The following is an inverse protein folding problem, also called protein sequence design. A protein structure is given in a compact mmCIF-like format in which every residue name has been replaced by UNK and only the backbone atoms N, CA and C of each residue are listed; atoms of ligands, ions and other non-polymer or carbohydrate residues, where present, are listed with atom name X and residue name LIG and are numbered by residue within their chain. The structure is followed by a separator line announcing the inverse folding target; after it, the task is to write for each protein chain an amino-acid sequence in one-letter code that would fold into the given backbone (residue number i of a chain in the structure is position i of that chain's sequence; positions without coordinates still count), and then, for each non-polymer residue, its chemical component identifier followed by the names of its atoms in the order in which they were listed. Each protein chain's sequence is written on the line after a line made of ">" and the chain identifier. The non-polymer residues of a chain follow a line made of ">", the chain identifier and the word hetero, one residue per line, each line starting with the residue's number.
data_IF_782270500724
#
_entry.id   IF_782270500724
#
_cell.length_a   1.000
_cell.length_b   1.000
_cell.length_c   1.000
_cell.angle_alpha   90.00
_cell.angle_beta   90.00
_cell.angle_gamma   90.00
#
_symmetry.space_group_name_H-M   'P 1'
#
loop_
_entity.id
_entity.type
_entity.pdbx_description
1 polymer ?
#
# COMPACT_ATOMS: atom_id res chain seq x y z
N UNK A 1 17.06 1.03 -7.83
CA UNK A 1 16.24 -0.22 -6.87
C UNK A 1 14.67 -0.38 -6.80
N UNK A 2 14.26 -1.33 -6.94
CA UNK A 2 12.75 -1.63 -6.98
C UNK A 2 11.94 -0.80 -6.05
N UNK A 3 11.02 -0.46 -5.70
CA UNK A 3 10.21 -0.28 -5.06
C UNK A 3 9.40 -0.94 -3.92
N UNK A 4 8.55 -0.38 -3.17
CA UNK A 4 7.35 -1.28 -2.70
C UNK A 4 6.36 -0.83 -2.68
N UNK A 5 5.37 -1.62 -3.41
CA UNK A 5 4.02 -1.59 -3.05
C UNK A 5 2.97 -2.38 -1.88
N UNK A 6 2.65 -1.51 -0.99
CA UNK A 6 1.56 -2.40 -0.02
C UNK A 6 0.30 -1.57 -0.10
N UNK A 7 -0.17 -2.34 -0.23
CA UNK A 7 -2.17 -2.77 -0.34
C UNK A 7 -2.52 -3.46 1.14
N UNK A 8 -3.09 -2.01 1.75
CA UNK A 8 -3.85 -2.59 3.23
C UNK A 8 -5.51 -2.13 3.10
N UNK A 9 -6.21 -3.35 2.59
CA UNK A 9 -7.76 -3.37 2.67
C UNK A 9 -8.52 -3.21 3.81
N UNK A 10 -9.30 -2.38 3.98
CA UNK A 10 -9.96 -2.24 5.40
C UNK A 10 -11.36 -2.36 5.38
N UNK A 11 -11.59 -3.43 5.67
CA UNK A 11 -13.16 -3.55 5.60
C UNK A 11 -14.29 -2.72 6.64
N UNK A 12 -15.10 -1.62 6.45
CA UNK A 12 -15.52 -1.52 7.43
C UNK A 12 -17.28 -1.78 7.94
N UNK A 13 -17.74 -1.87 8.83
CA UNK A 13 -18.68 -2.40 9.12
C UNK A 13 -20.46 -1.90 8.00
N UNK A 14 -20.15 -0.26 7.89
CA UNK A 14 -20.74 0.01 7.23
C UNK A 14 -20.29 1.61 6.65
N UNK A 15 -21.06 2.31 5.59
CA UNK A 15 -20.38 3.10 4.99
C UNK A 15 -19.90 4.34 5.65
N UNK A 16 -20.80 4.47 6.38
CA UNK A 16 -20.72 5.76 7.43
C UNK A 16 -19.75 6.33 8.31
N UNK A 17 -19.11 4.84 8.73
CA UNK A 17 -18.34 4.32 9.78
C UNK A 17 -16.89 4.74 9.07
N UNK A 18 -17.11 4.13 7.69
CA UNK A 18 -15.92 4.19 6.92
C UNK A 18 -15.89 5.90 6.32
N UNK A 19 -16.78 6.42 6.34
CA UNK A 19 -16.74 7.74 5.88
C UNK A 19 -15.99 8.93 6.96
N UNK A 20 -16.48 8.57 8.24
CA UNK A 20 -15.92 9.18 9.25
C UNK A 20 -14.56 8.49 9.83
N UNK A 21 -13.81 7.20 9.43
CA UNK A 21 -12.87 6.71 9.46
C UNK A 21 -11.85 7.78 8.50
N UNK A 22 -12.17 7.51 7.47
CA UNK A 22 -11.36 8.18 6.49
C UNK A 22 -11.20 9.99 6.60
N UNK A 23 -11.89 10.66 6.81
CA UNK A 23 -12.04 11.72 7.78
C UNK A 23 -11.49 11.93 8.50
N UNK A 24 -11.48 11.27 9.75
CA UNK A 24 -10.17 11.24 10.67
C UNK A 24 -8.87 10.75 10.06
N UNK A 25 -8.65 10.34 9.31
CA UNK A 25 -7.24 9.64 8.67
C UNK A 25 -6.31 10.78 7.67
N UNK A 26 -7.23 11.61 7.50
CA UNK A 26 -6.82 12.20 6.21
C UNK A 26 -5.45 13.62 7.04
N UNK A 27 -5.70 13.91 8.03
CA UNK A 27 -4.45 14.55 8.29
C UNK A 27 -3.24 13.80 8.61
N UNK A 28 -2.98 12.34 9.11
CA UNK A 28 -1.91 11.69 9.30
C UNK A 28 -1.32 11.44 8.18
N UNK A 29 -2.34 11.15 7.07
CA UNK A 29 -1.70 10.25 5.91
C UNK A 29 -1.36 11.34 4.74
N UNK A 30 -1.61 12.40 4.89
CA UNK A 30 -0.83 13.62 4.26
C UNK A 30 0.23 14.14 4.99
N UNK A 31 0.54 14.31 6.49
CA UNK A 31 1.97 14.02 6.74
C UNK A 31 2.66 12.57 6.02
N UNK A 32 2.32 11.51 6.60
CA UNK A 32 2.89 10.05 6.21
C UNK A 32 3.35 10.27 4.30
N UNK A 33 2.79 10.63 3.41
CA UNK A 33 2.64 11.15 2.34
C UNK A 33 4.14 12.45 1.87
N UNK A 34 4.22 13.24 3.00
CA UNK A 34 5.42 13.59 3.40
C UNK A 34 6.72 12.94 3.59
N UNK A 35 7.43 11.93 4.06
CA UNK A 35 8.05 11.08 4.59
C UNK A 35 9.07 10.62 3.35
N UNK A 36 10.10 10.67 3.70
CA UNK A 36 11.41 10.23 2.15
C UNK A 36 10.96 8.88 1.72
N UNK A 37 11.06 8.72 0.85
CA UNK A 37 10.71 7.94 -0.02
C UNK A 37 9.40 7.76 -0.42
N UNK A 38 8.27 8.07 0.38
CA UNK A 38 6.71 7.78 0.33
C UNK A 38 6.55 8.42 -1.55
N UNK A 39 6.48 8.17 -2.04
CA UNK A 39 5.96 8.57 -3.78
C UNK A 39 4.45 8.19 -3.96
N UNK A 40 3.88 7.73 -2.99
CA UNK A 40 2.16 7.58 -3.11
C UNK A 40 1.89 7.30 -1.39
N UNK A 41 1.13 7.41 -1.22
CA UNK A 41 0.10 7.44 0.12
C UNK A 41 -1.13 7.34 0.01
N UNK A 42 -1.78 7.31 -0.14
CA UNK A 42 -3.44 7.70 -0.50
C UNK A 42 -4.31 6.42 -0.48
N UNK A 43 -5.72 7.15 -0.30
CA UNK A 43 -6.96 6.38 0.37
C UNK A 43 -8.06 6.16 -1.26
N UNK A 44 -7.85 4.94 -1.36
CA UNK A 44 -9.62 4.73 -2.45
C UNK A 44 -10.31 4.27 -1.90
N UNK A 45 -11.40 4.63 -2.22
CA UNK A 45 -12.99 4.01 -1.73
C UNK A 45 -13.16 2.89 -3.15
N UNK A 46 -13.76 1.90 -2.49
CA UNK A 46 -14.69 1.36 -3.25
C UNK A 46 -16.13 1.93 -3.72
N UNK A 47 -16.13 1.30 -5.65
CA UNK A 47 -17.10 1.44 -6.29
C UNK A 47 -18.82 1.18 -5.49
N UNK A 48 -18.07 0.14 -5.52
CA UNK A 48 -19.50 -0.86 -5.81
C UNK A 48 -20.01 -1.01 -3.66
N UNK A 49 -18.85 -1.15 -3.01
CA UNK A 49 -18.76 -1.93 -1.55
C UNK A 49 -18.03 -0.32 -0.67
N UNK A 50 -18.69 0.62 -0.81
CA UNK A 50 -18.62 1.79 -0.02
C UNK A 50 -17.50 1.53 1.32
N UNK A 51 -18.03 0.72 2.11
CA UNK A 51 -17.47 0.29 3.30
C UNK A 51 -16.13 -0.52 3.16
N UNK A 52 -15.71 -0.77 2.04
CA UNK A 52 -14.30 -0.96 1.43
C UNK A 52 -13.22 0.33 1.16
N UNK A 53 -12.20 0.62 1.86
CA UNK A 53 -11.50 1.44 1.72
C UNK A 53 -9.96 0.87 0.95
N UNK A 54 -8.90 1.47 0.83
CA UNK A 54 -7.91 0.51 0.08
C UNK A 54 -6.61 1.53 0.20
N UNK A 55 -5.77 1.56 1.24
CA UNK A 55 -4.61 2.62 1.49
C UNK A 55 -3.70 1.94 0.62
N UNK A 56 -3.30 2.27 -0.28
CA UNK A 56 -2.19 2.35 -1.11
C UNK A 56 -1.17 3.33 -0.88
N UNK A 57 0.06 2.74 -1.21
CA UNK A 57 1.45 3.31 -0.72
C UNK A 57 2.08 2.80 -1.85
N UNK A 58 3.28 3.38 -2.04
CA UNK A 58 4.54 3.12 -2.93
C UNK A 58 5.81 4.01 -2.22
N UNK A 59 6.62 2.83 -1.84
CA UNK A 59 7.87 3.90 -1.67
C UNK A 59 9.11 3.45 -2.17
N UNK A 60 10.56 4.15 -2.13
CA UNK A 60 11.10 4.29 -3.41
C UNK A 60 11.95 2.76 -3.11
N UNK A 61 12.11 2.67 -1.81
CA UNK A 61 12.55 1.14 -1.68
C UNK A 61 11.87 0.64 -0.80
N UNK A 62 12.71 -0.72 -0.44
CA UNK A 62 11.99 -1.49 1.17
C UNK A 62 12.53 -1.14 2.19
N UNK A 63 13.86 -0.76 2.45
CA UNK A 63 14.49 0.14 3.43
C UNK A 63 13.61 1.00 3.85
N UNK A 64 13.08 1.93 3.31
CA UNK A 64 12.11 2.98 3.36
C UNK A 64 11.16 3.09 4.13
N UNK A 65 10.41 1.98 3.54
CA UNK A 65 9.46 1.26 4.33
C UNK A 65 9.52 0.67 5.01
N UNK A 66 10.75 -0.01 5.55
CA UNK A 66 10.93 -1.05 6.70
C UNK A 66 11.09 0.35 7.97
N UNK A 67 11.87 1.36 7.38
CA UNK A 67 12.20 2.93 8.26
C UNK A 67 10.95 2.93 8.91
N UNK A 68 10.06 3.51 7.84
CA UNK A 68 8.39 4.20 8.12
C UNK A 68 7.91 2.92 8.82
N UNK A 69 7.54 2.17 8.79
CA UNK A 69 7.11 0.91 9.83
C UNK A 69 7.23 0.88 10.90
N UNK A 70 9.06 0.83 11.40
CA UNK A 70 9.73 1.01 12.73
C UNK A 70 9.46 1.91 13.47
N UNK A 71 9.42 3.44 12.72
CA UNK A 71 8.84 4.91 13.14
C UNK A 71 7.21 4.81 13.71
N UNK A 72 6.62 4.03 12.41
CA UNK A 72 5.10 4.21 13.12
C UNK A 72 5.11 3.35 14.57
N UNK A 73 5.53 1.86 14.27
CA UNK A 73 5.03 1.60 15.58
C UNK A 73 6.10 1.60 16.78
N UNK A 74 7.12 2.56 16.78
CA UNK A 74 7.71 2.89 17.95
C UNK A 74 6.96 4.35 18.42
N UNK A 75 6.21 4.99 17.44
CA UNK A 75 5.26 6.34 17.95
C UNK A 75 4.07 6.04 18.19
N UNK A 76 3.44 5.47 17.73
CA UNK A 76 2.38 5.13 17.53
C UNK A 76 1.42 3.62 18.09
N UNK A 77 2.31 2.47 18.74
CA UNK A 77 2.56 1.36 19.14
C UNK A 77 1.88 0.46 17.74
N UNK A 78 1.95 -0.54 18.05
CA UNK A 78 1.05 -1.78 17.19
C UNK A 78 -0.45 -1.51 17.32
N UNK A 79 -0.85 -1.80 16.01
CA UNK A 79 -2.40 -1.46 16.17
C UNK A 79 -2.68 -2.80 16.67
N UNK A 80 -4.00 -2.20 18.20
CA UNK A 80 -4.60 -3.01 18.58
C UNK A 80 -5.51 -4.16 17.72
N UNK A 81 -5.23 -5.45 18.70
CA UNK A 81 -5.63 -6.76 18.05
C UNK A 81 -7.05 -6.58 17.73
N UNK A 82 -7.41 -6.26 18.74
CA UNK A 82 -9.13 -6.00 18.24
C UNK A 82 -9.45 -5.22 17.73
N UNK A 83 -8.82 -4.09 17.73
CA UNK A 83 -9.82 -3.03 16.70
C UNK A 83 -9.31 -3.18 15.11
N UNK A 84 -8.02 -4.13 15.27
CA UNK A 84 -7.64 -4.76 13.58
C UNK A 84 -8.80 -6.15 12.95
N UNK A 85 -8.87 -6.49 14.58
CA UNK A 85 -10.01 -7.98 14.02
C UNK A 85 -11.39 -7.23 13.36
N UNK A 86 -12.00 -6.20 14.08
CA UNK A 86 -12.87 -5.17 13.74
C UNK A 86 -13.02 -5.06 12.00
N UNK A 87 -11.41 -4.60 11.84
CA UNK A 87 -11.29 -3.76 10.23
C UNK A 87 -10.86 -5.21 9.60
N UNK A 88 -10.84 -6.60 9.69
CA UNK A 88 -10.36 -7.33 9.02
C UNK A 88 -9.44 -7.18 8.19
N UNK A 89 -8.42 -5.99 8.43
CA UNK A 89 -7.32 -5.60 7.30
C UNK A 89 -6.99 -7.02 6.83
N UNK A 90 -6.34 -6.33 5.41
CA UNK A 90 -5.58 -7.42 4.23
C UNK A 90 -4.85 -6.65 3.75
N UNK A 91 -3.63 -7.51 4.27
CA UNK A 91 -2.37 -6.90 3.62
C UNK A 91 -1.31 -7.50 2.38
N UNK A 92 -1.08 -6.56 1.74
CA UNK A 92 -0.61 -7.40 0.44
C UNK A 92 0.61 -6.41 0.21
N UNK A 93 1.91 -7.31 -0.37
CA UNK A 93 3.52 -6.64 -0.51
C UNK A 93 3.51 -7.15 -1.41
N UNK A 94 3.38 -5.75 -2.69
CA UNK A 94 4.08 -6.36 -4.23
C UNK A 94 5.50 -5.57 -4.33
N UNK A 95 6.56 -6.24 -5.24
CA UNK A 95 7.58 -5.53 -5.28
C UNK A 95 7.21 -4.91 -7.09
N UNK A 96 7.13 -3.60 -6.60
CA UNK A 96 7.27 -2.11 -7.56
C UNK A 96 8.68 -2.04 -8.98
N UNK A 97 8.04 -2.95 -10.05
CA UNK A 97 8.91 -2.65 -10.97
C UNK A 97 7.90 -1.91 -12.88
N UNK A 98 8.86 -0.92 -12.99
CA UNK A 98 8.30 -1.12 -14.85
C UNK A 98 8.81 -2.16 -15.53
N UNK A 99 7.41 -2.01 -16.39
CA UNK A 99 7.43 -2.97 -17.64
C UNK A 99 7.53 -2.38 -18.84
N UNK A 100 8.54 -3.13 -19.88
CA UNK A 100 8.23 -2.66 -21.07
C UNK A 100 7.78 -3.52 -22.23
N UNK A 101 7.29 -3.87 -23.73
CA UNK A 101 7.06 -5.06 -23.98
C UNK A 101 8.32 -5.30 -25.45
N UNK A 102 8.79 -6.18 -25.20
CA UNK A 102 9.70 -6.92 -25.94
C UNK A 102 8.98 -7.82 -26.81
N UNK A 103 9.07 -8.32 -27.78
CA UNK A 103 8.68 -9.43 -28.88
C UNK A 103 7.77 -9.97 -28.44
N UNK A 104 6.49 -9.12 -27.65
CA UNK A 104 5.31 -9.69 -27.07
C UNK A 104 5.29 -10.29 -25.72
N UNK A 105 6.31 -9.56 -24.86
CA UNK A 105 6.19 -10.42 -23.62
C UNK A 105 6.38 -9.07 -22.74
N UNK A 106 5.84 -9.02 -21.74
CA UNK A 106 6.09 -7.95 -21.00
C UNK A 106 7.50 -8.42 -20.04
N UNK A 107 8.66 -7.82 -20.32
CA UNK A 107 9.60 -7.67 -19.06
C UNK A 107 10.03 -6.43 -18.47
N UNK A 108 10.57 -6.96 -16.98
CA UNK A 108 11.02 -5.38 -16.63
C UNK A 108 12.10 -4.96 -16.99
N UNK A 109 11.59 -3.58 -16.73
CA UNK A 109 13.11 -2.48 -17.47
C UNK A 109 14.28 -2.76 -17.68
N UNK A 110 14.43 -2.75 -16.19
CA UNK A 110 15.88 -3.32 -15.64
C UNK A 110 16.11 -4.46 -15.92
N UNK A 111 17.13 -4.81 -16.94
CA UNK A 111 17.26 -6.15 -17.59
C UNK A 111 18.30 -7.22 -16.15
N UNK A 112 18.32 -6.50 -15.59
CA UNK A 112 18.53 -7.62 -14.14
C UNK A 112 17.78 -8.23 -13.14
N UNK A 113 16.62 -7.70 -13.67
CA UNK A 113 15.29 -8.18 -13.20
C UNK A 113 14.29 -9.33 -14.44
N UNK A 114 14.96 -9.20 -15.11
CA UNK A 114 14.33 -10.02 -16.50
C UNK A 114 14.35 -11.49 -16.07
N UNK A 115 14.66 -12.31 -14.93
CA UNK A 115 14.88 -13.62 -14.24
C UNK A 115 13.59 -13.84 -13.88
N UNK A 116 12.29 -13.08 -13.54
CA UNK A 116 11.57 -12.99 -12.39
C UNK A 116 10.25 -12.76 -12.96
N UNK A 117 10.37 -13.10 -14.78
CA UNK A 117 9.19 -12.64 -15.48
C UNK A 117 8.08 -13.47 -15.58
N UNK A 118 7.56 -13.55 -15.53
CA UNK A 118 5.94 -14.08 -15.79
C UNK A 118 5.37 -14.56 -16.75
N UNK A 119 5.78 -15.88 -17.69
CA UNK A 119 5.30 -16.15 -19.06
C UNK A 119 3.73 -16.46 -18.63
N UNK A 120 3.30 -15.86 -19.69
CA UNK A 120 1.71 -16.40 -20.01
C UNK A 120 1.88 -16.42 -21.15
N UNK A 121 1.94 -18.40 -21.50
CA UNK A 121 1.71 -18.97 -22.68
C UNK A 121 0.19 -19.31 -22.72
#
# INVERSE_FOLDING_TARGET
>A
MAGIRVMVTLNFPTKEIADQAVEGMVPQYLEKAQEEGAIQYELFRSVTAPEKVVLLEHWASRELYDQHWTTQTEREGTPDPEEAAMLNPQFEFYRHENYDIVDGIWQPLDPAQRLSTIRWI
#
